data_IF_501577372646
#
_entry.id   IF_501577372646
#
_cell.length_a   1.000
_cell.length_b   1.000
_cell.length_c   1.000
_cell.angle_alpha   90.00
_cell.angle_beta   90.00
_cell.angle_gamma   90.00
#
_symmetry.space_group_name_H-M   'P 1'
#
loop_
_entity.id
_entity.type
_entity.pdbx_description
1 polymer ?
#
# COMPACT_ATOMS: atom_id res chain seq x y z
N UNK A 1 -25.54 4.30 -16.15
CA UNK A 1 -24.82 5.47 -16.89
C UNK A 1 -23.45 5.15 -17.50
N UNK A 2 -22.83 4.56 -16.23
CA UNK A 2 -21.30 4.06 -16.82
C UNK A 2 -20.97 3.56 -18.37
N UNK A 3 -21.81 2.78 -18.11
CA UNK A 3 -22.33 1.65 -19.76
C UNK A 3 -22.91 2.65 -20.21
N UNK A 4 -23.29 3.43 -20.03
CA UNK A 4 -23.92 4.52 -21.49
C UNK A 4 -22.78 5.58 -21.31
N UNK A 5 -21.71 5.91 -20.89
CA UNK A 5 -20.68 7.18 -20.73
C UNK A 5 -19.59 6.01 -21.55
N UNK A 6 -19.34 5.00 -21.62
CA UNK A 6 -18.40 3.81 -22.06
C UNK A 6 -19.08 3.28 -23.69
N UNK A 7 -20.20 4.16 -24.06
CA UNK A 7 -20.67 3.29 -26.13
C UNK A 7 -19.86 4.29 -26.29
N UNK A 8 -19.59 3.13 -27.21
CA UNK A 8 -18.42 3.58 -28.65
C UNK A 8 -18.86 4.93 -29.88
N UNK A 9 -20.30 4.71 -29.98
CA UNK A 9 -21.08 5.19 -30.64
C UNK A 9 -21.99 6.45 -30.02
N UNK A 10 -21.68 7.64 -30.12
CA UNK A 10 -21.72 9.15 -29.57
C UNK A 10 -23.48 9.49 -29.41
N UNK A 11 -24.24 9.29 -30.60
CA UNK A 11 -25.41 9.42 -30.56
C UNK A 11 -26.10 8.57 -30.39
N UNK A 12 -25.63 7.33 -30.05
CA UNK A 12 -26.78 6.01 -29.05
C UNK A 12 -26.18 6.57 -27.68
N UNK A 13 -24.89 7.40 -27.38
CA UNK A 13 -25.36 7.54 -25.72
C UNK A 13 -25.83 8.81 -25.72
N UNK A 14 -26.37 9.51 -26.58
CA UNK A 14 -27.47 10.53 -26.27
C UNK A 14 -28.49 10.25 -26.39
N UNK A 15 -28.99 9.44 -27.51
CA UNK A 15 -30.29 8.86 -27.27
C UNK A 15 -30.62 8.24 -25.70
N UNK A 16 -29.82 7.39 -25.36
CA UNK A 16 -30.23 6.66 -24.13
C UNK A 16 -30.16 7.57 -22.87
N UNK A 17 -29.00 8.30 -23.06
CA UNK A 17 -29.29 9.48 -21.89
C UNK A 17 -30.68 10.79 -22.07
N UNK A 18 -31.43 10.71 -23.06
CA UNK A 18 -32.21 11.28 -23.42
C UNK A 18 -33.69 10.56 -23.19
N UNK A 19 -33.68 9.16 -23.15
CA UNK A 19 -34.36 7.98 -22.45
C UNK A 19 -34.71 7.83 -21.59
N UNK A 20 -33.43 7.78 -20.79
CA UNK A 20 -33.60 7.13 -19.50
C UNK A 20 -33.15 7.82 -18.36
N UNK A 21 -32.56 9.31 -18.73
CA UNK A 21 -32.01 10.31 -17.69
C UNK A 21 -32.41 11.43 -18.46
N UNK A 22 -34.04 12.14 -18.85
CA UNK A 22 -34.43 13.16 -19.49
C UNK A 22 -34.32 14.77 -18.83
N UNK A 23 -34.30 14.66 -17.51
CA UNK A 23 -33.26 15.63 -16.47
C UNK A 23 -32.09 15.23 -16.12
N UNK A 24 -31.64 14.71 -16.57
CA UNK A 24 -30.24 14.64 -16.20
C UNK A 24 -30.62 13.27 -14.81
N UNK A 25 -28.92 13.15 -13.83
CA UNK A 25 -28.95 12.41 -12.76
C UNK A 25 -28.77 13.23 -11.55
N UNK A 26 -30.03 13.46 -10.71
CA UNK A 26 -29.32 14.29 -9.32
C UNK A 26 -28.58 13.84 -8.39
N UNK A 27 -27.56 12.50 -8.26
CA UNK A 27 -26.68 12.39 -7.90
C UNK A 27 -25.37 11.49 -8.97
N UNK A 28 -24.49 12.04 -9.25
CA UNK A 28 -22.97 11.84 -10.14
C UNK A 28 -22.48 11.07 -8.71
N UNK A 29 -21.82 9.76 -9.63
CA UNK A 29 -20.78 9.31 -8.88
C UNK A 29 -18.97 9.95 -8.46
N UNK A 30 -18.87 9.70 -7.17
CA UNK A 30 -17.39 10.57 -7.56
C UNK A 30 -16.81 10.72 -8.44
N UNK A 31 -16.00 11.33 -8.84
CA UNK A 31 -14.61 11.34 -9.65
C UNK A 31 -13.73 10.61 -9.71
N UNK A 32 -12.78 9.95 -10.25
CA UNK A 32 -11.11 9.56 -9.99
C UNK A 32 -10.01 10.37 -9.62
N UNK A 33 -10.77 11.75 -9.32
CA UNK A 33 -9.83 13.57 -8.99
C UNK A 33 -10.40 13.11 -7.52
N UNK A 34 -11.85 13.25 -7.14
CA UNK A 34 -11.83 13.14 -5.67
C UNK A 34 -11.74 12.18 -4.72
N UNK A 35 -11.66 10.64 -5.59
CA UNK A 35 -11.12 9.45 -5.06
C UNK A 35 -9.72 9.20 -4.29
N UNK A 36 -9.22 10.01 -5.54
CA UNK A 36 -7.58 10.48 -5.20
C UNK A 36 -7.33 11.39 -3.76
N UNK A 37 -7.65 12.10 -3.76
CA UNK A 37 -8.15 13.12 -2.65
C UNK A 37 -8.47 12.29 -1.69
N UNK A 38 -9.36 11.91 -1.35
CA UNK A 38 -9.65 10.92 -0.35
C UNK A 38 -8.81 10.00 0.54
N UNK A 39 -8.30 9.10 -0.64
CA UNK A 39 -6.83 8.40 -0.50
C UNK A 39 -5.73 8.63 -0.06
N UNK A 40 -5.47 10.16 -0.40
CA UNK A 40 -4.37 11.31 0.34
C UNK A 40 -4.52 11.07 1.76
N UNK A 41 -5.42 11.58 1.40
CA UNK A 41 -6.37 11.70 3.18
C UNK A 41 -6.07 11.08 4.08
N UNK A 42 -6.34 9.84 3.80
CA UNK A 42 -6.25 8.59 4.43
C UNK A 42 -4.78 7.79 4.64
N UNK A 43 -4.11 7.98 3.99
CA UNK A 43 -2.83 7.50 3.41
C UNK A 43 -1.81 8.54 4.21
N UNK A 44 -2.04 9.83 4.69
CA UNK A 44 -0.96 10.83 4.95
C UNK A 44 -1.76 10.94 6.44
N UNK A 45 -0.80 10.91 7.70
CA UNK A 45 -1.18 11.35 8.84
C UNK A 45 -1.43 12.58 8.93
N UNK A 46 -3.24 12.96 9.45
CA UNK A 46 -3.48 14.17 9.80
C UNK A 46 -4.80 14.53 10.42
N UNK A 47 -5.08 14.95 10.74
CA UNK A 47 -6.46 15.34 12.17
C UNK A 47 -7.55 15.00 11.77
N UNK A 48 -8.53 14.49 10.02
CA UNK A 48 -9.65 13.87 9.54
C UNK A 48 -9.45 12.34 9.73
N UNK A 49 -7.67 11.68 9.38
CA UNK A 49 -7.63 10.58 9.56
C UNK A 49 -7.88 10.17 11.54
N UNK A 50 -7.00 11.16 11.80
CA UNK A 50 -6.55 10.62 13.37
C UNK A 50 -8.21 10.61 14.31
N UNK A 51 -9.12 11.31 13.55
CA UNK A 51 -10.83 11.44 14.13
C UNK A 51 -11.73 10.20 13.73
N UNK A 52 -11.34 9.76 12.30
CA UNK A 52 -12.04 8.14 12.13
C UNK A 52 -11.48 7.32 12.89
N UNK A 53 -9.77 7.40 13.16
CA UNK A 53 -9.23 6.60 14.35
C UNK A 53 -9.51 6.45 15.71
N UNK A 54 -10.32 7.26 16.23
CA UNK A 54 -9.95 7.87 17.44
C UNK A 54 -10.63 6.38 18.49
N UNK A 55 -11.43 5.55 17.87
CA UNK A 55 -12.06 4.44 18.47
C UNK A 55 -10.93 3.10 18.03
N UNK A 56 -10.14 3.10 17.60
CA UNK A 56 -9.84 2.28 16.87
C UNK A 56 -8.12 1.42 18.04
N UNK A 57 -8.20 0.66 18.59
CA UNK A 57 -6.79 0.51 19.52
C UNK A 57 -5.30 0.61 18.13
N UNK A 58 -4.66 1.14 18.41
CA UNK A 58 -3.64 1.52 17.87
C UNK A 58 -2.59 1.32 18.20
N UNK A 59 -2.36 1.35 19.77
CA UNK A 59 -1.09 0.88 20.62
C UNK A 59 -0.18 -0.22 19.80
N UNK A 60 1.31 0.12 19.89
CA UNK A 60 1.84 -0.77 19.48
C UNK A 60 2.51 -1.62 20.51
N UNK A 61 1.60 -3.34 20.14
CA UNK A 61 2.17 -4.40 20.73
C UNK A 61 2.24 -5.66 19.92
N UNK A 62 3.18 -6.60 20.88
CA UNK A 62 3.45 -7.80 19.76
C UNK A 62 2.16 -8.27 18.63
N UNK A 63 0.94 -8.23 18.98
CA UNK A 63 -0.44 -8.96 18.82
C UNK A 63 -1.12 -7.93 18.21
N UNK A 64 -0.80 -7.12 18.51
CA UNK A 64 -1.47 -5.86 17.53
C UNK A 64 -1.11 -5.06 16.22
N UNK A 65 -1.52 -5.87 14.99
CA UNK A 65 -1.24 -5.39 13.92
C UNK A 65 -1.39 -4.09 13.23
N UNK A 66 -2.54 -3.83 13.72
CA UNK A 66 -3.18 -2.22 13.37
C UNK A 66 -1.70 -1.33 13.85
N UNK A 67 -1.45 -1.55 15.29
CA UNK A 67 -0.59 -0.48 16.02
C UNK A 67 0.59 -0.69 15.64
N UNK A 68 1.14 -1.63 14.81
CA UNK A 68 2.59 -1.92 14.18
C UNK A 68 2.36 -1.36 13.04
N UNK A 69 1.82 -0.92 12.65
CA UNK A 69 0.77 -0.63 11.07
C UNK A 69 1.50 0.72 11.17
N UNK A 70 0.46 1.36 12.43
CA UNK A 70 0.44 2.94 12.51
C UNK A 70 1.77 3.59 13.40
N UNK A 71 2.51 2.08 13.68
CA UNK A 71 3.61 2.65 14.03
C UNK A 71 4.96 2.62 13.45
N UNK A 72 5.07 1.77 12.51
CA UNK A 72 5.98 1.69 11.10
C UNK A 72 5.28 2.57 9.98
N UNK A 73 4.45 3.21 9.82
CA UNK A 73 4.08 4.57 8.78
C UNK A 73 5.05 6.12 10.15
N UNK A 74 4.85 5.64 10.96
CA UNK A 74 5.35 7.27 11.51
C UNK A 74 7.58 7.04 11.20
N UNK A 75 7.61 5.28 11.93
CA UNK A 75 9.17 5.17 11.68
C UNK A 75 9.39 5.49 9.88
N UNK A 76 8.90 5.15 9.28
CA UNK A 76 9.09 5.34 7.47
C UNK A 76 8.56 7.16 7.27
N UNK A 77 8.28 7.38 8.13
CA UNK A 77 8.18 9.55 8.07
C UNK A 77 9.24 9.85 8.46
N UNK A 78 9.80 9.76 9.63
CA UNK A 78 10.65 9.81 10.17
C UNK A 78 12.34 9.48 9.93
N UNK A 79 12.55 8.44 8.48
CA UNK A 79 13.58 8.21 7.65
C UNK A 79 13.48 8.78 6.33
N UNK A 80 12.19 9.55 5.80
CA UNK A 80 12.53 9.91 4.83
C UNK A 80 13.18 11.17 5.12
N UNK A 81 13.57 12.38 5.49
CA UNK A 81 14.55 12.99 5.14
C UNK A 81 15.86 12.47 4.96
N UNK A 82 15.81 11.72 5.84
CA UNK A 82 17.34 10.34 5.31
C UNK A 82 17.83 9.91 3.98
N UNK A 83 16.64 9.50 3.46
CA UNK A 83 16.61 8.76 2.13
C UNK A 83 16.68 9.84 1.25
N UNK A 84 16.21 11.23 1.22
CA UNK A 84 16.18 12.74 0.73
C UNK A 84 17.74 12.53 0.72
N UNK A 85 18.31 12.83 1.80
CA UNK A 85 19.69 13.31 1.79
C UNK A 85 20.63 12.58 1.57
N UNK A 86 20.12 11.06 0.79
CA UNK A 86 21.03 9.89 -0.02
C UNK A 86 20.95 10.10 -1.55
N UNK A 87 19.23 10.44 -1.91
CA UNK A 87 19.54 10.83 -3.32
C UNK A 87 20.15 11.79 -3.74
N UNK A 88 19.58 13.12 -2.65
CA UNK A 88 20.58 14.04 -3.39
C UNK A 88 22.15 14.21 -3.54
N UNK A 89 22.49 13.30 -2.28
CA UNK A 89 24.09 12.93 -2.87
C UNK A 89 24.40 12.12 -3.70
N UNK A 90 23.84 11.44 -4.12
CA UNK A 90 24.10 10.71 -5.19
C UNK A 90 23.57 10.93 -7.00
N UNK A 91 22.89 11.80 -6.53
CA UNK A 91 22.07 12.91 -8.02
C UNK A 91 21.23 12.38 -8.52
N UNK A 92 20.56 11.44 -8.16
CA UNK A 92 19.54 10.69 -8.57
C UNK A 92 18.46 9.83 -7.71
N UNK A 93 16.85 9.75 -8.74
CA UNK A 93 15.93 10.00 -7.88
C UNK A 93 15.78 8.18 -7.90
N UNK A 94 16.48 7.49 -6.67
CA UNK A 94 16.09 6.51 -6.13
C UNK A 94 14.26 5.63 -6.07
N UNK A 95 13.80 4.24 -6.17
CA UNK A 95 13.20 4.08 -5.50
C UNK A 95 12.81 4.19 -3.75
N UNK A 96 11.45 4.45 -3.44
CA UNK A 96 11.64 4.54 -1.93
C UNK A 96 11.38 2.82 -1.31
N UNK A 97 12.34 2.34 -1.74
CA UNK A 97 12.07 0.22 -1.40
C UNK A 97 13.93 -0.11 -1.08
N UNK A 98 13.87 -1.31 -0.76
CA UNK A 98 14.92 -2.06 -0.23
C UNK A 98 15.65 -1.40 0.30
N UNK A 99 15.49 -0.61 1.64
CA UNK A 99 16.63 0.61 2.28
C UNK A 99 17.46 0.03 3.10
N UNK A 100 17.42 -1.32 3.62
CA UNK A 100 18.42 -1.59 3.52
C UNK A 100 19.40 -1.67 2.71
N UNK A 101 19.14 -2.18 1.58
CA UNK A 101 20.37 -2.33 0.29
C UNK A 101 20.79 -0.37 0.41
N UNK A 102 20.12 0.38 0.31
CA UNK A 102 20.29 1.35 -0.06
C UNK A 102 21.19 2.59 1.24
N UNK A 103 20.91 1.76 2.32
CA UNK A 103 21.63 1.82 3.60
C UNK A 103 22.83 1.40 3.27
N UNK A 104 22.90 0.18 2.67
CA UNK A 104 24.51 -0.55 2.88
C UNK A 104 25.68 0.34 1.49
N UNK A 105 24.95 0.91 0.40
CA UNK A 105 25.09 1.49 -0.60
C UNK A 105 26.01 2.81 -0.30
N UNK A 106 25.00 3.63 0.62
CA UNK A 106 24.90 4.73 0.80
C UNK A 106 25.95 5.00 2.12
N UNK A 107 26.38 3.80 2.93
CA UNK A 107 27.25 3.80 3.73
C UNK A 107 28.64 3.31 3.68
N UNK A 108 28.78 2.53 2.13
CA UNK A 108 30.38 2.18 1.82
C UNK A 108 30.60 3.59 1.05
N UNK A 109 29.63 4.22 0.35
CA UNK A 109 30.00 5.54 -0.35
C UNK A 109 30.59 6.79 0.32
N UNK A 110 30.31 6.24 1.74
CA UNK A 110 30.43 7.48 2.86
C UNK A 110 29.73 8.40 3.22
N UNK A 111 28.24 8.18 2.39
CA UNK A 111 27.35 9.33 2.58
C UNK A 111 26.26 9.81 4.07
N UNK A 112 26.41 8.14 4.36
CA UNK A 112 25.74 8.58 5.66
C UNK A 112 27.03 7.64 6.69
N UNK A 113 26.19 7.65 8.21
CA UNK A 113 27.21 7.18 8.94
C UNK A 113 26.20 5.71 9.46
N UNK A 114 26.78 4.65 10.05
CA UNK A 114 26.50 3.56 10.28
C UNK A 114 25.56 3.31 11.17
N UNK A 115 25.24 4.47 11.83
CA UNK A 115 24.16 4.59 13.01
C UNK A 115 22.77 5.06 11.97
N UNK A 116 22.92 5.97 10.82
CA UNK A 116 21.96 6.37 9.97
C UNK A 116 21.37 5.04 9.07
N UNK A 117 22.25 4.20 8.43
CA UNK A 117 22.34 2.64 8.23
C UNK A 117 21.60 1.97 8.87
N UNK A 118 22.18 1.57 9.85
CA UNK A 118 21.54 0.60 10.99
C UNK A 118 19.78 1.17 10.89
N UNK A 119 19.11 2.41 10.96
CA UNK A 119 18.27 3.01 11.22
C UNK A 119 17.30 2.51 9.83
N UNK A 120 17.61 2.82 8.82
CA UNK A 120 17.18 2.55 7.75
C UNK A 120 16.85 1.01 7.71
N UNK A 121 17.92 0.38 7.29
CA UNK A 121 17.81 -1.10 7.74
C UNK A 121 16.50 -1.54 8.34
N UNK A 122 16.27 -1.17 9.81
CA UNK A 122 15.26 -1.10 10.79
C UNK A 122 14.05 -0.95 10.62
N UNK A 123 13.73 0.63 9.96
CA UNK A 123 12.47 0.39 9.64
C UNK A 123 12.13 -0.38 8.03
N UNK A 124 13.00 -0.40 7.70
CA UNK A 124 12.74 -1.53 5.92
C UNK A 124 12.28 -3.24 6.42
N UNK A 125 12.59 -3.58 7.94
CA UNK A 125 12.54 -4.90 8.39
C UNK A 125 10.94 -4.27 8.60
N UNK A 126 10.83 -3.66 9.51
CA UNK A 126 9.09 -3.16 9.88
C UNK A 126 8.24 -2.74 8.49
N UNK A 127 8.32 -2.21 8.01
CA UNK A 127 8.21 -2.05 6.71
C UNK A 127 7.64 -3.68 5.38
N UNK A 128 8.52 -4.13 5.72
CA UNK A 128 8.40 -6.02 4.96
C UNK A 128 7.15 -6.73 6.12
N UNK A 129 7.67 -6.31 7.20
CA UNK A 129 6.45 -7.02 8.35
C UNK A 129 5.27 -6.38 8.21
N UNK A 130 5.03 -5.77 7.78
CA UNK A 130 3.70 -4.67 7.78
C UNK A 130 3.16 -5.30 6.28
N UNK A 131 3.66 -5.08 5.47
CA UNK A 131 3.05 -5.26 4.10
C UNK A 131 2.87 -7.00 3.44
N UNK A 132 4.16 -7.55 4.26
CA UNK A 132 3.61 -9.14 4.15
C UNK A 132 2.74 -9.70 4.43
N UNK A 133 1.62 -10.45 3.73
CA UNK A 133 0.80 -11.38 3.84
C UNK A 133 1.52 -12.74 4.47
N UNK A 134 0.56 -13.24 4.87
CA UNK A 134 1.17 -14.58 5.68
C UNK A 134 1.09 -15.61 4.06
N UNK A 135 2.29 -16.20 3.94
CA UNK A 135 2.56 -16.77 2.60
C UNK A 135 1.57 -18.01 3.29
N UNK A 136 1.06 -18.60 2.55
CA UNK A 136 0.10 -20.03 2.84
C UNK A 136 1.34 -21.45 1.81
N UNK A 137 1.80 -22.02 2.76
CA UNK A 137 2.57 -23.56 2.01
C UNK A 137 1.63 -23.98 0.75
N UNK A 138 1.59 -23.91 -0.61
CA UNK A 138 0.89 -24.46 -1.22
C UNK A 138 0.37 -25.94 -1.31
N UNK A 139 1.48 -26.79 -0.46
CA UNK A 139 0.90 -27.82 0.53
C UNK A 139 -0.52 -28.19 1.16
N UNK A 140 -0.62 -26.72 2.06
CA UNK A 140 -1.96 -26.27 2.94
C UNK A 140 -3.08 -25.85 2.27
N UNK A 141 -2.70 -25.32 0.74
CA UNK A 141 -3.75 -25.06 0.02
C UNK A 141 -4.52 -26.39 -0.60
N UNK A 142 -4.04 -27.53 -0.84
CA UNK A 142 -3.99 -28.22 -1.51
C UNK A 142 -5.92 -28.83 -0.80
N UNK A 143 -7.11 -28.85 -2.15
CA UNK A 143 -8.35 -29.28 -1.94
C UNK A 143 -8.51 -30.70 -2.66
N UNK A 144 -9.59 -31.29 -1.93
CA UNK A 144 -9.99 -32.14 -3.04
C UNK A 144 -8.59 -33.35 -3.21
N UNK A 145 -9.18 -34.20 -4.51
CA UNK A 145 -8.58 -35.34 -4.65
C UNK A 145 -6.76 -35.01 -4.91
N UNK A 146 -6.05 -33.54 -5.12
CA UNK A 146 -4.80 -33.20 -5.19
C UNK A 146 -4.33 -33.57 -3.54
N UNK A 147 -5.32 -33.56 -2.71
CA UNK A 147 -4.59 -33.83 -1.28
C UNK A 147 -4.41 -34.93 -0.96
N UNK A 148 -5.34 -36.26 -1.97
CA UNK A 148 -5.43 -37.25 -1.67
C UNK A 148 -4.14 -38.16 -2.20
N UNK A 149 -3.60 -37.50 -3.28
CA UNK A 149 -2.56 -38.09 -4.39
C UNK A 149 -1.04 -37.84 -3.59
N UNK A 150 -0.89 -36.80 -2.95
CA UNK A 150 0.09 -36.33 -1.81
C UNK A 150 0.36 -37.24 -1.06
N UNK A 151 -0.93 -37.56 -0.05
CA UNK A 151 -0.48 -38.39 0.98
C UNK A 151 -0.50 -39.87 0.49
N UNK A 152 -0.78 -40.51 -0.31
CA UNK A 152 -0.38 -41.71 -0.82
C UNK A 152 1.13 -42.07 -1.65
N UNK A 153 1.50 -40.46 -1.79
CA UNK A 153 2.93 -40.53 -2.38
C UNK A 153 4.03 -40.57 -1.39
N UNK A 154 3.65 -39.83 -0.21
CA UNK A 154 4.60 -39.76 1.08
C UNK A 154 4.62 -40.79 1.97
N UNK A 155 3.34 -41.95 1.97
CA UNK A 155 3.19 -42.82 2.49
C UNK A 155 4.36 -44.59 1.27
N UNK A 156 4.84 -44.37 0.60
CA UNK A 156 5.15 -45.28 0.14
C UNK A 156 6.55 -44.58 0.18
#
# INVERSE_FOLDING_TARGET
>A
ADLINNMPFAPLRFALKLMLFPFGRPVRKPTDKLEQKVARLLQTPNNARSRLAAHIYTTDEPLNLLGKQEQTLKDILDIEPLFDKICRAKGQKIPFMQLDKVAADALDAGIISKDEADKLAAVEAKRLAVINVDDFDPADLLAGKARVTETNSSAA
#
